data_IF_750090173884
#
_entry.id   IF_750090173884
#
_cell.length_a   1.000
_cell.length_b   1.000
_cell.length_c   1.000
_cell.angle_alpha   90.00
_cell.angle_beta   90.00
_cell.angle_gamma   90.00
#
_symmetry.space_group_name_H-M   'P 1'
#
loop_
_entity.id
_entity.type
_entity.pdbx_description
1 polymer ?
#
# COMPACT_ATOMS: atom_id res chain seq x y z
N UNK A 1 11.54 -17.23 -4.68
CA UNK A 1 11.77 -15.95 -4.70
C UNK A 1 11.98 -15.12 -3.55
N UNK A 2 12.51 -14.48 -2.44
CA UNK A 2 12.80 -13.53 -1.39
C UNK A 2 12.15 -12.54 -1.69
N UNK A 3 10.86 -12.86 -1.31
CA UNK A 3 9.71 -11.92 -0.60
C UNK A 3 10.11 -10.94 0.46
N UNK A 4 10.89 -9.96 -0.26
CA UNK A 4 11.51 -8.88 0.63
C UNK A 4 10.21 -8.52 1.67
N UNK A 5 9.74 -9.00 2.89
CA UNK A 5 8.40 -8.51 3.42
C UNK A 5 8.69 -7.09 4.05
N UNK A 6 8.40 -6.19 3.57
CA UNK A 6 9.09 -4.79 3.40
C UNK A 6 7.60 -4.24 3.79
N UNK A 7 7.79 -3.57 5.19
CA UNK A 7 6.54 -3.53 5.82
C UNK A 7 6.51 -1.69 5.38
N UNK A 8 5.10 -0.75 5.35
CA UNK A 8 5.00 -0.02 5.25
C UNK A 8 4.42 0.67 6.19
N UNK A 9 3.89 2.17 6.89
CA UNK A 9 3.52 2.56 7.11
C UNK A 9 2.38 3.22 6.57
N UNK A 10 1.27 3.61 6.69
CA UNK A 10 0.30 4.88 6.04
C UNK A 10 0.55 6.17 6.95
N UNK A 11 1.04 7.10 6.09
CA UNK A 11 1.33 7.96 6.69
C UNK A 11 -0.28 9.06 6.51
N UNK A 12 -1.17 8.75 6.15
CA UNK A 12 -1.98 9.69 5.15
C UNK A 12 -3.64 8.43 5.35
N UNK A 13 -4.52 9.16 5.58
CA UNK A 13 -5.89 8.22 4.79
C UNK A 13 -5.58 8.39 3.57
N UNK A 14 -6.03 7.40 2.54
CA UNK A 14 -6.71 7.09 1.08
C UNK A 14 -7.80 6.51 1.19
N UNK A 15 -8.88 6.68 0.18
CA UNK A 15 -10.31 6.27 -0.02
C UNK A 15 -9.87 5.40 -1.09
N UNK A 16 -9.12 5.20 -1.98
CA UNK A 16 -9.10 4.55 -3.35
C UNK A 16 -9.32 5.84 -4.28
N UNK A 17 -9.89 5.01 -5.64
CA UNK A 17 -9.95 6.37 -6.75
C UNK A 17 -11.50 5.53 -6.99
N UNK A 18 -12.16 6.14 -6.71
CA UNK A 18 -13.84 5.95 -7.43
C UNK A 18 -13.98 5.21 -8.85
N UNK A 19 -14.62 4.30 -9.00
CA UNK A 19 -14.34 3.21 -9.95
C UNK A 19 -13.23 2.72 -10.34
N UNK A 20 -12.23 2.92 -10.26
CA UNK A 20 -10.72 2.21 -10.06
C UNK A 20 -10.82 0.80 -8.94
N UNK A 21 -10.89 0.01 -8.95
CA UNK A 21 -10.92 -0.95 -7.83
C UNK A 21 -9.90 -1.49 -7.55
N UNK A 22 -8.44 -1.42 -8.71
CA UNK A 22 -7.32 -1.99 -7.94
C UNK A 22 -7.01 -0.76 -7.12
N UNK A 23 -7.32 -0.18 -6.87
CA UNK A 23 -6.57 1.03 -5.75
C UNK A 23 -7.62 1.24 -4.24
N UNK A 24 -7.48 0.68 -3.30
CA UNK A 24 -7.76 -0.04 -2.57
C UNK A 24 -8.11 0.85 -0.92
N UNK A 25 -8.39 1.55 -0.20
CA UNK A 25 -8.32 2.07 0.82
C UNK A 25 -7.56 1.71 2.00
N UNK A 26 -6.66 2.82 2.60
CA UNK A 26 -5.79 2.50 3.25
C UNK A 26 -6.16 4.18 4.66
N UNK A 27 -6.10 3.36 5.52
CA UNK A 27 -5.99 4.75 6.76
C UNK A 27 -4.49 5.26 7.60
N UNK A 28 -4.44 6.04 7.83
CA UNK A 28 -2.94 6.46 8.54
C UNK A 28 -2.68 5.69 9.85
N UNK A 29 -1.39 5.23 10.11
CA UNK A 29 -0.94 4.32 11.15
C UNK A 29 -1.49 3.11 10.82
N UNK A 30 -2.14 2.31 9.97
CA UNK A 30 -1.94 0.86 9.09
C UNK A 30 -0.50 0.63 8.48
N UNK A 31 -0.09 -0.68 9.49
CA UNK A 31 1.31 -1.45 8.50
C UNK A 31 0.83 -2.50 7.47
N UNK A 32 1.24 -2.19 6.47
CA UNK A 32 1.48 -2.81 5.44
C UNK A 32 2.37 -3.47 4.36
N UNK A 33 1.98 -4.69 3.96
CA UNK A 33 3.06 -5.34 3.22
C UNK A 33 3.23 -5.07 1.58
N UNK A 34 4.68 -4.20 0.90
CA UNK A 34 4.58 -3.64 0.22
C UNK A 34 5.14 -4.90 -0.53
N UNK A 35 4.53 -5.89 -1.59
CA UNK A 35 4.64 -7.05 -2.54
C UNK A 35 5.52 -6.56 -3.96
N UNK A 36 4.89 -5.39 -4.29
CA UNK A 36 5.70 -4.51 -5.49
C UNK A 36 5.46 -2.91 -5.49
N UNK A 37 7.20 -2.93 -5.73
CA UNK A 37 7.03 -0.97 -6.06
C UNK A 37 7.18 -0.60 -7.23
N UNK A 38 6.42 0.23 -7.92
CA UNK A 38 6.34 1.34 -8.79
C UNK A 38 6.50 2.81 -8.95
N UNK A 39 6.10 2.97 -10.00
CA UNK A 39 6.90 5.01 -9.89
C UNK A 39 6.18 5.78 -8.96
N UNK A 40 4.60 5.34 -9.26
CA UNK A 40 3.59 6.35 -8.88
C UNK A 40 3.24 5.44 -7.51
N UNK A 41 2.80 3.90 -7.74
CA UNK A 41 2.18 3.32 -6.56
C UNK A 41 2.85 2.39 -6.25
N UNK A 42 2.45 2.02 -4.70
CA UNK A 42 3.45 0.19 -4.92
C UNK A 42 1.92 -0.37 -4.39
N UNK A 43 1.94 -1.90 -5.21
CA UNK A 43 1.58 -2.87 -4.64
C UNK A 43 1.32 -3.56 -3.42
N UNK A 44 0.44 -3.07 -3.05
CA UNK A 44 0.42 -3.75 -1.47
C UNK A 44 -0.77 -5.41 -0.79
N UNK A 45 -0.46 -5.77 -0.29
CA UNK A 45 -1.14 -7.09 0.88
C UNK A 45 -1.85 -7.05 1.54
N UNK A 46 -2.96 -6.43 2.08
CA UNK A 46 -3.62 -5.92 3.57
C UNK A 46 -4.92 -6.97 3.37
N UNK A 47 -4.99 -7.70 5.11
CA UNK A 47 -6.25 -8.69 4.92
C UNK A 47 -6.95 -9.80 3.33
N UNK A 48 -5.53 -10.23 2.99
CA UNK A 48 -5.72 -10.70 2.00
C UNK A 48 -6.27 -10.28 0.70
N UNK A 49 -6.37 -8.86 0.68
CA UNK A 49 -6.96 -8.00 -0.44
C UNK A 49 -5.28 -7.52 -0.81
N UNK A 50 -5.65 -7.65 -2.01
CA UNK A 50 -4.05 -6.88 -2.86
C UNK A 50 -4.62 -5.93 -3.74
N UNK A 51 -4.45 -4.43 -3.69
CA UNK A 51 -4.18 -3.15 -4.12
C UNK A 51 -3.01 -2.59 -4.00
N UNK A 52 -3.46 -1.54 -5.32
CA UNK A 52 -2.57 -0.18 -5.24
C UNK A 52 -2.49 0.99 -4.58
N UNK A 53 -1.90 1.51 -3.84
CA UNK A 53 -1.41 2.58 -2.97
C UNK A 53 -0.30 3.75 -3.54
N UNK A 54 -0.95 5.04 -3.75
CA UNK A 54 0.13 5.93 -4.25
C UNK A 54 1.16 6.41 -3.30
N UNK A 55 2.72 5.68 -3.85
CA UNK A 55 3.61 6.03 -2.96
C UNK A 55 4.22 7.07 -1.78
N UNK A 56 3.28 8.28 -2.02
CA UNK A 56 3.33 9.38 -1.00
C UNK A 56 2.76 8.92 0.23
N UNK A 57 1.68 8.52 0.04
CA UNK A 57 1.08 8.06 1.14
C UNK A 57 1.86 6.78 2.21
N UNK A 58 2.73 6.16 1.76
CA UNK A 58 3.55 5.25 2.37
C UNK A 58 5.00 5.98 2.91
N UNK A 59 5.22 4.80 4.19
CA UNK A 59 6.51 5.02 4.52
C UNK A 59 7.20 3.77 4.83
N UNK A 60 8.56 3.67 4.55
CA UNK A 60 9.34 2.53 5.09
C UNK A 60 9.26 2.29 6.47
N UNK A 61 8.53 1.45 7.33
CA UNK A 61 8.33 1.16 8.66
C UNK A 61 9.50 0.04 8.96
N UNK A 62 10.57 0.58 9.80
CA UNK A 62 11.69 0.57 10.71
C UNK A 62 11.54 -0.53 11.89
#
# INVERSE_FOLDING_TARGET
MAQTDELFEVIRDYAGQDGETQFIPVIKGEIVHVIKKEIEYYTIEKNNLIGKVPMEYLRSYK
#
